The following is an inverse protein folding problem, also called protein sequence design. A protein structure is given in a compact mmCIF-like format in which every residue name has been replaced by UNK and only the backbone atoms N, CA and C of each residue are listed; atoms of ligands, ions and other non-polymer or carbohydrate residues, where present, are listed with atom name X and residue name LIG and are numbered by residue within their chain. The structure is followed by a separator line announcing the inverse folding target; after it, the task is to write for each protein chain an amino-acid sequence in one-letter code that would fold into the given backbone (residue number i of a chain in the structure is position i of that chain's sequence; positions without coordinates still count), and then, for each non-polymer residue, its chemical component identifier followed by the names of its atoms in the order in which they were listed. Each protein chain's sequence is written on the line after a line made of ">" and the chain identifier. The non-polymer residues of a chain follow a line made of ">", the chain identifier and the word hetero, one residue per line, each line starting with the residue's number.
data_IF_286116033705
#
_entry.id   IF_286116033705
#
_cell.length_a   1.000
_cell.length_b   1.000
_cell.length_c   1.000
_cell.angle_alpha   90.00
_cell.angle_beta   90.00
_cell.angle_gamma   90.00
#
_symmetry.space_group_name_H-M   'P 1'
#
loop_
_entity.id
_entity.type
_entity.pdbx_description
1 polymer ?
#
# COMPACT_ATOMS: atom_id res chain seq x y z
N UNK A 1 -14.65 -58.35 35.36
CA UNK A 1 -13.40 -58.10 34.15
C UNK A 1 -13.53 -56.70 33.98
N UNK A 2 -12.31 -55.52 34.76
CA UNK A 2 -12.53 -54.31 34.62
C UNK A 2 -12.16 -53.45 33.40
N UNK A 3 -12.34 -52.29 32.84
CA UNK A 3 -12.13 -51.99 31.34
C UNK A 3 -11.10 -51.03 31.78
N UNK A 4 -10.14 -50.98 31.10
CA UNK A 4 -8.90 -50.23 31.20
C UNK A 4 -8.98 -48.67 30.72
N UNK A 5 -8.48 -47.95 30.95
CA UNK A 5 -8.53 -46.18 30.75
C UNK A 5 -7.88 -46.06 29.43
N UNK A 6 -8.45 -45.40 28.62
CA UNK A 6 -8.15 -44.70 27.16
C UNK A 6 -6.48 -44.31 27.83
N UNK A 7 -5.62 -43.81 26.92
CA UNK A 7 -4.82 -43.05 26.96
C UNK A 7 -4.79 -42.02 25.97
N UNK A 8 -4.99 -40.68 26.33
CA UNK A 8 -4.82 -39.67 25.84
C UNK A 8 -3.85 -39.13 25.07
N UNK A 9 -3.40 -39.22 23.61
CA UNK A 9 -2.67 -39.01 23.34
C UNK A 9 -2.25 -37.15 23.00
N UNK A 10 -1.33 -36.78 23.97
CA UNK A 10 -0.82 -35.22 23.83
C UNK A 10 -0.03 -35.41 22.35
N UNK A 11 -0.38 -34.72 21.86
CA UNK A 11 -0.07 -34.17 20.52
C UNK A 11 1.39 -33.37 20.64
N UNK A 12 2.62 -33.30 20.50
CA UNK A 12 3.68 -33.01 20.64
C UNK A 12 3.25 -31.48 19.94
N UNK A 13 3.48 -30.16 20.71
CA UNK A 13 3.91 -28.71 20.19
C UNK A 13 4.71 -28.45 18.67
N UNK A 14 3.99 -28.58 17.86
CA UNK A 14 4.74 -28.29 16.88
C UNK A 14 5.13 -26.63 16.98
N UNK A 15 6.37 -26.21 17.30
CA UNK A 15 7.41 -25.36 17.28
C UNK A 15 6.82 -24.78 15.40
N UNK A 16 5.95 -24.02 14.98
CA UNK A 16 6.38 -23.36 13.67
C UNK A 16 7.61 -23.23 12.84
N UNK A 17 8.56 -23.36 12.75
CA UNK A 17 9.60 -22.64 12.32
C UNK A 17 8.28 -21.73 10.79
N UNK A 18 9.23 -20.35 11.22
CA UNK A 18 8.93 -19.67 10.40
C UNK A 18 9.41 -20.06 8.64
N UNK A 19 8.48 -20.44 7.68
CA UNK A 19 9.07 -20.93 6.33
C UNK A 19 10.36 -19.71 6.05
N UNK A 20 11.62 -20.37 5.40
CA UNK A 20 13.10 -19.87 5.01
C UNK A 20 12.13 -18.70 4.39
N UNK A 21 11.32 -18.35 3.36
CA UNK A 21 10.63 -17.07 2.62
C UNK A 21 10.41 -15.89 3.35
N UNK A 22 9.39 -16.24 4.51
CA UNK A 22 9.10 -15.13 5.46
C UNK A 22 10.27 -14.39 6.09
N UNK A 23 11.27 -15.38 6.38
CA UNK A 23 12.55 -15.04 7.21
C UNK A 23 13.38 -14.08 6.34
N UNK A 24 12.88 -14.48 5.30
CA UNK A 24 13.99 -13.41 4.33
C UNK A 24 13.43 -12.30 3.50
N UNK A 25 12.05 -12.43 3.81
CA UNK A 25 11.19 -11.10 3.11
C UNK A 25 11.19 -9.95 4.69
N UNK A 26 11.24 -10.68 5.86
CA UNK A 26 11.69 -9.60 7.21
C UNK A 26 12.64 -9.38 7.11
N UNK A 27 13.95 -9.76 7.20
CA UNK A 27 15.34 -8.95 6.49
C UNK A 27 15.29 -8.09 5.93
N UNK A 28 14.84 -7.97 4.17
CA UNK A 28 14.69 -7.53 3.30
C UNK A 28 14.10 -6.13 3.54
N UNK A 29 12.87 -6.05 4.20
CA UNK A 29 12.22 -4.90 5.04
C UNK A 29 12.81 -4.58 6.06
N UNK A 30 13.17 -4.74 7.10
CA UNK A 30 14.33 -4.17 8.06
C UNK A 30 15.39 -3.63 7.66
N UNK A 31 16.13 -3.83 6.89
CA UNK A 31 17.34 -3.51 5.64
C UNK A 31 17.00 -2.68 4.80
N UNK A 32 15.67 -2.16 4.00
CA UNK A 32 15.08 -1.28 3.88
C UNK A 32 14.83 -0.11 4.47
N UNK A 33 14.05 -0.52 5.73
CA UNK A 33 14.10 0.58 6.47
C UNK A 33 15.30 0.86 7.68
N UNK A 34 16.35 -0.08 7.64
CA UNK A 34 18.00 0.86 7.80
C UNK A 34 18.55 1.47 6.67
N UNK A 35 18.03 0.87 5.85
CA UNK A 35 18.88 1.84 4.63
C UNK A 35 18.18 3.03 4.83
N UNK A 36 16.79 3.32 4.60
CA UNK A 36 15.91 4.06 4.77
C UNK A 36 16.09 5.46 6.25
N UNK A 37 16.75 4.57 7.02
CA UNK A 37 17.10 5.60 8.33
C UNK A 37 18.02 5.74 7.81
N UNK A 38 19.42 4.77 7.83
CA UNK A 38 20.55 5.33 7.29
C UNK A 38 20.69 6.18 6.10
N UNK A 39 19.78 6.45 5.43
CA UNK A 39 20.05 7.46 3.98
C UNK A 39 19.45 8.93 4.94
N UNK A 40 18.39 8.80 6.13
CA UNK A 40 18.25 9.90 6.52
C UNK A 40 19.26 10.27 7.79
N UNK A 41 20.23 9.71 8.27
CA UNK A 41 20.61 9.28 9.97
C UNK A 41 22.29 9.70 9.16
N UNK A 42 22.40 9.54 8.31
CA UNK A 42 23.80 9.34 7.46
C UNK A 42 24.02 10.55 5.97
N UNK A 43 22.66 11.67 5.72
CA UNK A 43 22.53 11.96 4.93
C UNK A 43 23.60 11.57 3.31
N UNK A 44 22.75 11.31 2.08
CA UNK A 44 23.30 11.46 1.05
C UNK A 44 24.41 12.76 1.06
N UNK A 45 25.60 12.40 1.04
CA UNK A 45 26.63 13.72 0.73
C UNK A 45 25.78 14.98 0.79
N UNK A 46 25.99 16.02 1.39
CA UNK A 46 25.63 17.23 1.75
C UNK A 46 25.03 17.79 0.69
N UNK A 47 25.50 17.66 -0.53
CA UNK A 47 25.26 18.33 -1.94
C UNK A 47 23.72 17.78 -2.20
N UNK A 48 23.83 16.69 -2.21
CA UNK A 48 22.40 15.68 -2.69
C UNK A 48 21.63 16.18 -1.79
N UNK A 49 21.01 16.40 -0.56
CA UNK A 49 19.78 16.38 0.21
C UNK A 49 20.24 17.95 -0.20
N UNK A 50 20.61 18.93 -0.27
CA UNK A 50 20.51 20.46 -0.47
C UNK A 50 19.80 20.49 -1.79
N UNK A 51 19.98 19.89 -3.27
CA UNK A 51 19.55 19.86 -4.13
C UNK A 51 18.06 19.13 -3.89
N UNK A 52 17.50 18.56 -3.19
CA UNK A 52 16.16 17.68 -3.09
C UNK A 52 15.66 18.22 -1.95
N UNK A 53 14.51 18.93 -1.94
CA UNK A 53 13.33 19.96 -1.36
C UNK A 53 12.28 19.17 -1.71
N UNK A 54 11.98 18.34 -1.25
CA UNK A 54 10.77 17.76 -1.69
C UNK A 54 9.94 18.45 -0.57
N UNK A 55 8.66 18.20 -1.22
CA UNK A 55 7.43 19.04 -0.43
C UNK A 55 6.99 17.60 0.43
N UNK A 56 6.28 17.84 1.83
CA UNK A 56 5.76 16.75 2.84
C UNK A 56 5.08 15.45 1.97
N UNK A 57 4.55 16.06 1.50
CA UNK A 57 3.40 14.86 0.71
C UNK A 57 3.82 14.54 -0.71
N UNK A 58 4.37 13.12 -0.99
CA UNK A 58 4.89 12.82 -2.21
C UNK A 58 4.69 11.80 -2.79
N UNK A 59 4.05 12.05 -4.25
CA UNK A 59 3.38 11.39 -5.47
C UNK A 59 4.51 10.30 -5.88
N UNK A 60 4.33 9.19 -5.81
CA UNK A 60 5.24 8.29 -6.43
C UNK A 60 4.52 7.55 -7.58
N UNK A 61 5.33 6.99 -9.09
CA UNK A 61 4.79 6.48 -10.16
C UNK A 61 6.00 5.74 -10.58
N UNK A 62 5.67 4.45 -11.19
CA UNK A 62 6.88 4.26 -12.16
C UNK A 62 6.02 4.03 -13.65
N UNK A 63 6.13 4.50 -14.61
CA UNK A 63 5.85 4.41 -16.07
C UNK A 63 6.70 4.13 -16.76
N UNK A 64 6.02 3.29 -18.34
CA UNK A 64 6.35 2.88 -19.42
C UNK A 64 5.69 3.94 -20.45
N UNK A 65 4.35 4.05 -19.91
CA UNK A 65 3.62 5.17 -20.66
C UNK A 65 4.07 6.87 -21.03
N UNK A 66 3.72 6.75 -21.74
CA UNK A 66 3.73 8.43 -22.36
C UNK A 66 2.78 9.56 -21.01
N UNK A 67 3.47 10.78 -21.41
CA UNK A 67 2.38 11.79 -20.26
C UNK A 67 1.47 11.80 -20.40
N UNK A 68 0.56 11.35 -19.15
CA UNK A 68 -1.59 11.72 -19.19
C UNK A 68 -1.83 12.39 -18.72
N UNK A 69 -3.22 12.40 -19.02
CA UNK A 69 -4.18 13.62 -18.24
C UNK A 69 -4.24 13.54 -16.36
N UNK A 70 -4.26 12.33 -16.34
CA UNK A 70 -4.14 11.76 -14.76
C UNK A 70 -2.96 12.39 -13.87
N UNK A 71 -1.81 11.81 -14.74
CA UNK A 71 -0.26 12.67 -14.13
C UNK A 71 -0.40 14.31 -14.12
N UNK A 72 -0.45 14.84 -15.50
CA UNK A 72 -0.85 16.33 -15.30
C UNK A 72 -2.22 16.76 -14.34
N UNK A 73 -3.15 16.27 -14.35
CA UNK A 73 -4.30 16.96 -13.24
C UNK A 73 -3.82 16.47 -11.76
N UNK A 74 -2.83 15.50 -11.41
CA UNK A 74 -2.08 15.25 -10.04
C UNK A 74 -1.39 16.47 -9.94
N UNK A 75 -0.20 16.87 -11.00
CA UNK A 75 0.47 18.24 -10.41
C UNK A 75 0.19 19.11 -10.42
N UNK A 76 -0.93 19.62 -11.28
CA UNK A 76 -1.96 20.65 -11.25
C UNK A 76 -2.59 21.02 -10.04
N UNK A 77 -3.62 19.72 -9.60
CA UNK A 77 -4.60 20.03 -7.90
C UNK A 77 -4.08 20.44 -7.10
N UNK A 78 -2.75 19.83 -6.75
CA UNK A 78 -2.54 20.22 -5.19
C UNK A 78 -0.78 20.76 -5.39
N UNK A 79 -0.83 21.96 -5.07
CA UNK A 79 0.80 22.90 -5.37
C UNK A 79 1.32 22.32 -3.32
N UNK A 80 1.52 21.41 -2.93
CA UNK A 80 1.49 20.92 -1.81
C UNK A 80 1.94 19.85 -1.79
N UNK A 81 2.20 19.40 -2.85
CA UNK A 81 2.52 17.64 -3.17
C UNK A 81 3.81 17.80 -4.67
N UNK A 82 4.79 17.04 -4.24
CA UNK A 82 5.76 16.45 -5.27
C UNK A 82 5.43 14.89 -6.03
N UNK A 83 5.62 15.34 -7.24
CA UNK A 83 5.31 14.20 -7.42
C UNK A 83 6.75 13.62 -8.46
N UNK A 84 7.39 12.27 -8.06
CA UNK A 84 8.47 11.64 -8.31
C UNK A 84 7.95 10.39 -9.52
N UNK A 85 8.31 10.47 -10.44
CA UNK A 85 8.05 9.74 -11.76
C UNK A 85 9.54 8.89 -12.14
N UNK A 86 9.51 7.55 -11.79
CA UNK A 86 10.43 6.53 -12.29
C UNK A 86 10.17 5.95 -13.92
N UNK A 87 11.48 6.67 -14.77
CA UNK A 87 10.99 5.97 -15.67
C UNK A 87 11.91 4.48 -15.72
N UNK A 88 11.75 3.68 -16.96
CA UNK A 88 12.05 2.54 -17.52
C UNK A 88 12.72 2.32 -18.68
N UNK A 89 13.35 1.48 -19.08
CA UNK A 89 14.09 1.51 -20.77
C UNK A 89 12.88 1.73 -21.46
N UNK A 90 11.59 1.78 -21.65
CA UNK A 90 10.65 1.64 -22.45
C UNK A 90 10.02 3.15 -22.49
N UNK A 91 10.71 3.92 -21.70
CA UNK A 91 9.61 5.27 -21.14
C UNK A 91 9.77 6.05 -22.05
N UNK A 92 9.16 7.02 -22.74
CA UNK A 92 9.41 8.00 -23.45
C UNK A 92 10.21 9.38 -22.76
N UNK A 93 11.53 9.10 -22.66
CA UNK A 93 12.61 10.12 -21.69
C UNK A 93 12.00 11.57 -22.08
N UNK A 94 12.20 11.86 -23.34
CA UNK A 94 12.42 12.79 -24.01
C UNK A 94 11.04 14.15 -23.25
N UNK A 95 9.65 13.24 -23.25
CA UNK A 95 8.50 13.45 -23.18
C UNK A 95 8.71 13.99 -21.38
N UNK A 96 8.78 13.16 -20.84
CA UNK A 96 8.71 12.95 -19.35
C UNK A 96 9.92 14.27 -18.96
N UNK A 97 11.13 14.30 -19.64
CA UNK A 97 11.67 15.41 -19.31
C UNK A 97 11.05 17.24 -19.82
N UNK A 98 10.60 17.31 -20.45
CA UNK A 98 9.73 18.19 -21.30
C UNK A 98 8.61 18.66 -19.98
N UNK A 99 7.61 17.34 -19.57
CA UNK A 99 6.76 17.63 -18.27
C UNK A 99 7.24 17.86 -17.16
N UNK A 100 8.88 17.33 -16.50
CA UNK A 100 9.11 17.84 -15.83
C UNK A 100 9.86 19.24 -15.51
N UNK A 101 10.44 19.80 -16.67
CA UNK A 101 10.43 21.38 -17.14
C UNK A 101 9.12 22.47 -17.23
N UNK A 102 7.96 21.86 -17.40
CA UNK A 102 7.54 22.49 -17.27
C UNK A 102 6.53 22.40 -16.03
N UNK A 103 6.87 21.45 -15.13
CA UNK A 103 6.26 21.35 -13.72
C UNK A 103 7.96 21.20 -12.43
N UNK A 104 8.83 21.96 -12.99
CA UNK A 104 9.74 21.84 -12.14
C UNK A 104 9.97 22.31 -10.45
N UNK A 105 8.96 22.52 -10.26
CA UNK A 105 8.33 23.22 -9.02
C UNK A 105 7.44 21.50 -7.97
N UNK A 106 6.82 20.95 -8.94
CA UNK A 106 5.93 19.73 -8.63
C UNK A 106 6.18 18.53 -9.10
N UNK A 107 7.11 18.08 -10.20
CA UNK A 107 7.45 17.10 -10.23
C UNK A 107 9.27 16.46 -10.62
N UNK A 108 9.35 16.00 -10.37
CA UNK A 108 11.12 15.08 -10.89
C UNK A 108 10.59 13.73 -11.28
N UNK A 109 11.41 13.47 -12.60
CA UNK A 109 11.46 12.53 -13.39
C UNK A 109 13.14 12.05 -13.44
N UNK A 110 13.08 10.86 -12.93
CA UNK A 110 14.42 10.21 -13.01
C UNK A 110 14.46 9.10 -14.34
N UNK A 111 15.07 9.04 -15.10
CA UNK A 111 15.48 8.25 -16.38
C UNK A 111 16.14 7.11 -15.60
N UNK A 112 16.66 5.94 -16.47
CA UNK A 112 17.23 5.29 -16.51
C UNK A 112 18.86 5.59 -15.74
N UNK A 113 19.40 6.23 -16.25
CA UNK A 113 20.86 7.10 -16.03
C UNK A 113 20.63 8.14 -15.09
N UNK A 114 19.91 8.25 -14.76
CA UNK A 114 19.27 9.46 -13.33
C UNK A 114 19.84 8.59 -12.43
N UNK A 115 19.00 7.53 -12.22
CA UNK A 115 18.71 6.23 -11.58
C UNK A 115 20.09 5.71 -11.29
N UNK A 116 20.84 5.26 -11.88
CA UNK A 116 21.85 4.49 -11.91
C UNK A 116 23.15 5.88 -11.26
N UNK A 117 22.81 7.00 -11.13
CA UNK A 117 23.62 8.29 -10.32
C UNK A 117 23.45 8.24 -9.14
N UNK A 118 22.21 7.57 -8.60
CA UNK A 118 21.38 7.69 -7.20
C UNK A 118 22.91 7.16 -6.02
N UNK A 119 22.96 7.62 -4.95
CA UNK A 119 23.68 7.12 -3.71
C UNK A 119 23.24 5.68 -2.92
N UNK A 120 21.84 4.82 -3.91
CA UNK A 120 21.26 3.63 -3.26
C UNK A 120 22.09 2.40 -3.11
N UNK A 121 22.55 1.91 -2.26
CA UNK A 121 23.51 0.43 -2.65
C UNK A 121 22.48 -0.37 -3.47
N UNK A 122 21.09 -0.41 -2.66
CA UNK A 122 19.74 -1.34 -3.04
C UNK A 122 19.64 -1.18 -4.81
N UNK A 123 19.90 -0.22 -5.41
CA UNK A 123 19.57 -0.15 -6.80
C UNK A 123 20.06 -1.41 -7.31
N UNK A 124 21.22 -1.55 -7.03
CA UNK A 124 21.64 -3.13 -8.27
C UNK A 124 20.65 -4.18 -8.22
N UNK A 125 20.55 -4.21 -6.95
CA UNK A 125 19.34 -4.97 -6.91
C UNK A 125 17.78 -5.53 -7.34
N UNK A 126 17.56 -4.38 -7.78
CA UNK A 126 16.38 -4.02 -8.47
C UNK A 126 16.14 -4.12 -10.41
N UNK A 127 15.50 -5.03 -10.82
CA UNK A 127 15.78 -5.41 -11.55
C UNK A 127 14.99 -4.12 -12.55
N UNK A 128 15.43 -3.64 -14.37
CA UNK A 128 14.53 -2.89 -15.06
C UNK A 128 13.21 -4.05 -15.55
N UNK A 129 12.91 -3.11 -16.19
CA UNK A 129 11.57 -3.91 -16.76
C UNK A 129 10.45 -4.36 -15.67
N UNK A 130 10.90 -3.86 -14.14
CA UNK A 130 10.15 -4.96 -13.32
C UNK A 130 9.63 -3.61 -12.52
N UNK A 131 7.94 -4.02 -12.11
CA UNK A 131 7.23 -2.96 -10.94
C UNK A 131 7.92 -3.01 -9.66
N UNK A 132 8.90 -3.76 -9.07
CA UNK A 132 9.78 -3.23 -8.05
C UNK A 132 10.48 -2.15 -8.21
N UNK A 133 10.92 -1.44 -9.69
CA UNK A 133 11.46 -0.25 -9.97
C UNK A 133 11.19 0.96 -8.94
N UNK A 134 9.66 1.03 -9.02
CA UNK A 134 8.85 1.99 -7.97
C UNK A 134 9.74 2.33 -6.51
N UNK A 135 10.66 1.14 -5.92
CA UNK A 135 11.48 1.18 -4.88
C UNK A 135 12.44 2.22 -4.82
N UNK A 136 12.51 2.43 -6.19
CA UNK A 136 13.49 3.80 -6.43
C UNK A 136 13.06 4.93 -6.18
N UNK A 137 11.90 5.15 -6.56
CA UNK A 137 10.90 6.72 -6.58
C UNK A 137 10.60 6.46 -4.72
N UNK A 138 10.57 5.94 -4.22
CA UNK A 138 9.94 5.13 -2.56
C UNK A 138 11.54 6.20 -1.65
N UNK A 139 12.68 5.50 -2.17
CA UNK A 139 14.04 5.45 -1.51
C UNK A 139 14.11 7.32 -1.94
N UNK A 140 14.02 7.69 -3.33
CA UNK A 140 14.64 9.14 -3.61
C UNK A 140 13.64 10.35 -2.64
N UNK A 141 12.30 10.07 -2.63
CA UNK A 141 10.84 10.76 -1.87
C UNK A 141 11.48 10.56 -0.32
N UNK A 142 11.76 9.20 0.16
CA UNK A 142 12.33 9.38 1.39
C UNK A 142 13.48 10.53 1.56
N UNK A 143 14.57 10.38 0.76
CA UNK A 143 15.82 10.84 0.82
C UNK A 143 15.63 13.00 0.88
N UNK A 144 14.59 12.73 -0.31
CA UNK A 144 13.78 13.73 -0.18
C UNK A 144 13.19 14.50 0.63
N UNK A 145 12.47 14.26 1.88
CA UNK A 145 12.60 14.76 3.05
C UNK A 145 10.83 14.34 3.31
N UNK A 146 10.35 13.35 2.47
CA UNK A 146 8.72 13.38 2.52
C UNK A 146 8.31 12.88 3.60
N UNK A 147 7.41 13.01 4.06
CA UNK A 147 6.82 12.44 5.32
C UNK A 147 5.62 11.71 5.00
N UNK A 148 4.82 11.70 3.87
CA UNK A 148 3.89 10.94 3.37
C UNK A 148 4.31 11.01 1.70
N UNK A 149 4.32 9.87 1.61
CA UNK A 149 4.00 9.09 0.07
C UNK A 149 2.64 8.34 -0.27
N UNK A 150 1.93 9.07 -1.39
CA UNK A 150 0.84 8.56 -2.52
C UNK A 150 1.88 7.30 -3.31
N UNK A 151 1.49 6.43 -2.98
CA UNK A 151 2.15 5.14 -3.98
C UNK A 151 0.79 4.94 -4.87
N UNK A 152 0.78 5.40 -5.97
CA UNK A 152 -0.82 4.98 -7.13
C UNK A 152 0.27 4.86 -8.64
N UNK A 153 -1.10 4.16 -9.49
CA UNK A 153 -0.37 3.95 -10.70
C UNK A 153 -0.72 5.28 -11.65
N UNK A 154 0.20 5.33 -12.48
CA UNK A 154 0.39 6.20 -13.82
C UNK A 154 -1.41 6.77 -14.75
N UNK A 155 -2.22 5.95 -14.53
CA UNK A 155 -3.51 6.35 -14.96
C UNK A 155 -4.56 6.41 -14.06
N UNK A 156 -4.45 6.60 -12.71
CA UNK A 156 -5.01 7.04 -12.22
C UNK A 156 -5.53 8.79 -11.99
N UNK A 157 -6.83 8.76 -11.66
CA UNK A 157 -7.28 10.09 -11.22
C UNK A 157 -7.80 10.22 -9.85
N UNK A 158 -7.18 11.19 -9.46
CA UNK A 158 -7.38 11.98 -8.30
C UNK A 158 -8.80 12.66 -8.02
N UNK A 159 -10.12 11.72 -7.27
CA UNK A 159 -12.18 12.66 -7.54
C UNK A 159 -11.61 13.74 -7.53
N UNK A 160 -10.89 13.83 -5.81
CA UNK A 160 -11.27 15.16 -5.14
C UNK A 160 -10.41 16.41 -5.58
N UNK A 161 -10.62 17.76 -5.82
CA UNK A 161 -9.57 18.53 -6.64
C UNK A 161 -9.11 19.73 -5.00
N UNK A 162 -9.27 19.12 -3.80
CA UNK A 162 -8.94 19.42 -2.51
C UNK A 162 -7.61 18.77 -2.14
N UNK A 163 -7.73 17.68 -3.17
CA UNK A 163 -5.98 16.59 -2.15
C UNK A 163 -6.60 15.66 -1.45
N UNK A 164 -5.05 15.69 -0.29
CA UNK A 164 -5.37 14.64 0.53
C UNK A 164 -5.59 14.84 1.90
N UNK A 165 -5.71 16.67 1.96
CA UNK A 165 -5.84 17.07 3.43
C UNK A 165 -6.96 16.71 4.54
N UNK A 166 -8.18 16.20 3.39
CA UNK A 166 -8.99 15.97 3.81
C UNK A 166 -9.51 14.60 4.33
N UNK A 167 -8.44 13.86 4.06
CA UNK A 167 -8.64 12.17 4.66
C UNK A 167 -8.88 12.26 6.13
N UNK A 168 -7.95 13.04 6.93
CA UNK A 168 -8.02 13.34 8.20
C UNK A 168 -9.50 13.50 9.52
N UNK A 169 -10.28 14.00 8.05
CA UNK A 169 -11.84 14.91 8.43
C UNK A 169 -12.70 13.64 8.47
N UNK A 170 -11.80 12.14 7.40
CA UNK A 170 -12.81 11.73 7.30
C UNK A 170 -13.74 11.05 8.51
N UNK A 171 -15.05 10.26 8.30
CA UNK A 171 -15.59 9.66 9.66
C UNK A 171 -14.96 8.20 9.39
N UNK A 172 -14.18 7.65 10.72
CA UNK A 172 -13.28 6.41 11.16
C UNK A 172 -14.48 5.65 11.60
N UNK A 173 -14.34 4.40 11.08
CA UNK A 173 -14.45 3.12 12.16
C UNK A 173 -13.66 2.37 12.07
N UNK A 174 -13.79 1.61 13.77
CA UNK A 174 -12.52 1.02 14.09
C UNK A 174 -13.65 -0.76 14.14
N UNK A 175 -12.83 -1.62 13.87
CA UNK A 175 -13.71 -2.89 13.65
C UNK A 175 -12.85 -3.83 14.72
N UNK A 176 -13.81 -4.68 15.57
CA UNK A 176 -13.42 -5.57 16.44
C UNK A 176 -13.92 -6.55 16.39
N UNK A 177 -12.48 -7.54 16.63
CA UNK A 177 -12.73 -9.06 16.23
C UNK A 177 -13.41 -9.67 17.82
N UNK A 178 -14.60 -10.40 17.37
CA UNK A 178 -15.58 -11.02 18.21
C UNK A 178 -15.40 -12.32 18.29
N UNK A 179 -14.87 -12.90 17.82
CA UNK A 179 -13.67 -14.23 17.85
C UNK A 179 -12.38 -14.39 17.69
N UNK A 180 -11.57 -15.21 18.30
CA UNK A 180 -10.18 -15.95 18.36
C UNK A 180 -9.70 -16.26 16.68
N UNK A 181 -10.77 -16.63 16.06
CA UNK A 181 -10.83 -17.14 14.63
C UNK A 181 -11.13 -16.37 13.52
N UNK A 182 -11.01 -14.95 14.11
CA UNK A 182 -11.36 -13.69 12.88
C UNK A 182 -9.77 -13.76 12.28
N UNK A 183 -9.15 -14.20 11.29
CA UNK A 183 -7.83 -14.10 10.80
C UNK A 183 -7.79 -13.03 9.88
N UNK A 184 -8.92 -12.95 8.51
CA UNK A 184 -9.27 -12.33 7.23
C UNK A 184 -9.98 -11.35 7.48
N UNK A 185 -10.24 -10.07 6.87
CA UNK A 185 -11.71 -9.26 6.62
C UNK A 185 -11.49 -8.76 5.41
N UNK A 186 -12.34 -8.78 4.61
CA UNK A 186 -12.69 -7.84 2.88
C UNK A 186 -13.21 -6.57 3.48
N UNK A 187 -12.37 -5.69 3.12
CA UNK A 187 -13.45 -4.24 3.67
C UNK A 187 -14.61 -3.74 2.31
N UNK A 188 -14.02 -4.43 1.02
CA UNK A 188 -14.41 -3.83 0.09
C UNK A 188 -16.38 -3.67 0.12
N UNK A 189 -16.70 -4.89 0.46
CA UNK A 189 -18.64 -5.02 0.82
C UNK A 189 -19.02 -3.66 1.46
N UNK A 190 -17.72 -3.49 2.60
CA UNK A 190 -18.20 -2.49 3.75
C UNK A 190 -18.54 -0.92 3.04
N UNK A 191 -17.88 -0.55 1.68
CA UNK A 191 -18.03 0.63 0.78
C UNK A 191 -19.53 0.74 0.07
N UNK A 192 -20.06 -0.47 0.01
CA UNK A 192 -21.34 -0.59 -0.85
C UNK A 192 -20.97 -0.49 -2.36
N UNK A 193 -20.53 -1.71 -2.58
CA UNK A 193 -20.22 -1.29 -4.28
C UNK A 193 -21.74 -1.50 -4.94
N UNK A 194 -21.71 -1.13 -6.40
CA UNK A 194 -22.43 -1.10 -6.80
C UNK A 194 -22.80 -2.36 -7.42
N UNK A 195 -22.27 -3.33 -7.79
CA UNK A 195 -22.69 -4.83 -8.07
C UNK A 195 -22.83 -6.12 -6.75
N UNK A 196 -23.05 -5.05 -5.89
CA UNK A 196 -23.36 -5.85 -4.74
C UNK A 196 -22.42 -6.08 -3.94
N UNK A 197 -22.60 -7.42 -2.32
CA UNK A 197 -22.10 -7.28 -1.76
C UNK A 197 -21.11 -8.52 -1.96
N UNK A 198 -21.08 -9.16 -3.16
CA UNK A 198 -20.08 -10.13 -3.03
C UNK A 198 -19.20 -9.93 -4.37
N UNK A 199 -17.61 -9.25 -3.84
CA UNK A 199 -16.48 -8.39 -4.34
C UNK A 199 -15.89 -8.79 -3.33
N UNK A 200 -14.43 -9.01 -3.46
CA UNK A 200 -13.32 -9.28 -3.33
C UNK A 200 -11.72 -8.78 -3.87
N UNK A 201 -10.93 -8.15 -2.90
CA UNK A 201 -9.88 -7.51 -3.73
C UNK A 201 -8.83 -8.56 -4.28
N UNK A 202 -8.07 -8.62 -5.13
CA UNK A 202 -6.55 -9.45 -5.12
C UNK A 202 -5.92 -9.45 -4.39
N UNK A 203 -6.21 -10.45 -4.13
CA UNK A 203 -4.88 -11.85 -2.98
C UNK A 203 -5.54 -11.75 -1.46
N UNK A 204 -7.15 -11.38 -1.87
CA UNK A 204 -8.20 -12.25 -0.91
C UNK A 204 -7.89 -13.90 -0.49
N UNK A 205 -7.67 -14.20 0.26
CA UNK A 205 -7.92 -15.70 0.56
C UNK A 205 -9.42 -16.36 0.10
N UNK A 206 -8.89 -17.09 -1.14
CA UNK A 206 -9.88 -17.45 -2.10
C UNK A 206 -10.98 -18.53 -1.21
N UNK A 207 -10.50 -18.89 -0.34
CA UNK A 207 -11.56 -20.17 0.60
C UNK A 207 -12.18 -19.45 1.19
N UNK A 208 -11.83 -18.08 1.62
CA UNK A 208 -12.75 -16.97 2.54
C UNK A 208 -13.45 -16.13 1.83
N UNK A 209 -13.69 -16.71 0.14
CA UNK A 209 -14.52 -15.48 -0.47
C UNK A 209 -15.98 -15.55 -0.28
N UNK A 210 -16.69 -16.45 0.17
CA UNK A 210 -18.40 -16.90 0.34
C UNK A 210 -18.24 -17.00 1.81
N UNK A 211 -17.42 -16.77 2.70
CA UNK A 211 -17.54 -16.42 4.55
C UNK A 211 -18.59 -15.43 4.20
N UNK A 212 -19.58 -15.11 5.06
CA UNK A 212 -19.74 -13.94 5.17
C UNK A 212 -19.22 -13.12 6.98
N UNK A 213 -18.67 -14.15 7.21
CA UNK A 213 -17.76 -13.60 8.33
C UNK A 213 -16.76 -12.70 8.14
N UNK A 214 -16.16 -12.67 6.96
CA UNK A 214 -15.24 -12.46 6.75
C UNK A 214 -15.63 -10.78 6.16
N UNK A 215 -17.08 -10.34 5.66
CA UNK A 215 -17.10 -9.20 4.91
C UNK A 215 -18.28 -8.66 5.69
N UNK A 216 -19.37 -9.46 6.18
CA UNK A 216 -20.51 -8.43 7.38
C UNK A 216 -20.16 -8.01 8.43
N UNK A 217 -20.39 -6.81 8.60
CA UNK A 217 -20.27 -6.37 9.43
C UNK A 217 -22.16 -5.65 10.17
N UNK A 218 -22.50 -5.65 11.25
CA UNK A 218 -22.01 -6.65 12.57
C UNK A 218 -21.87 -8.18 11.84
N UNK A 219 -20.86 -8.84 12.33
CA UNK A 219 -21.44 -10.63 12.14
C UNK A 219 -20.98 -11.56 13.38
N UNK A 220 -21.03 -12.51 13.07
CA UNK A 220 -19.97 -13.53 14.56
C UNK A 220 -18.83 -13.36 14.52
N UNK A 221 -18.04 -12.77 13.67
CA UNK A 221 -16.72 -12.65 14.03
C UNK A 221 -15.95 -10.82 14.29
N UNK A 222 -16.75 -10.34 13.39
CA UNK A 222 -16.32 -8.62 13.94
C UNK A 222 -17.75 -7.48 14.09
N UNK A 223 -17.50 -6.57 14.86
CA UNK A 223 -18.63 -5.75 15.22
C UNK A 223 -17.63 -4.31 14.80
N UNK A 224 -18.94 -3.45 15.00
CA UNK A 224 -18.19 -1.76 14.06
C UNK A 224 -18.01 -1.22 15.95
N UNK A 225 -16.90 -0.54 15.55
CA UNK A 225 -17.00 0.31 16.91
C UNK A 225 -16.77 2.07 16.78
N UNK A 226 -17.42 2.88 16.72
CA UNK A 226 -17.73 4.11 16.59
C UNK A 226 -16.44 4.44 17.28
N UNK A 227 -15.01 5.12 16.19
CA UNK A 227 -14.04 5.35 16.62
C UNK A 227 -14.15 6.97 16.77
N UNK A 228 -14.86 7.96 17.90
CA UNK A 228 -14.75 8.87 18.55
C UNK A 228 -13.05 9.15 19.00
N UNK A 229 -12.71 9.13 18.04
CA UNK A 229 -10.84 9.75 19.01
C UNK A 229 -10.19 9.71 18.22
N UNK A 230 -9.21 10.76 18.64
CA UNK A 230 -8.26 11.76 18.41
C UNK A 230 -6.89 11.07 17.52
N UNK A 231 -7.39 9.86 17.80
CA UNK A 231 -6.10 9.08 17.10
C UNK A 231 -5.99 8.15 15.59
N UNK A 232 -6.48 9.56 14.63
CA UNK A 232 -6.23 9.56 13.20
C UNK A 232 -4.07 9.64 12.50
N UNK A 233 -3.22 9.73 13.59
CA UNK A 233 -2.13 9.42 13.81
C UNK A 233 -1.52 8.24 14.08
N UNK A 234 -2.36 7.36 14.21
CA UNK A 234 -2.49 5.85 14.61
C UNK A 234 -2.31 5.08 13.34
N UNK A 235 -2.88 6.15 12.01
CA UNK A 235 -3.30 5.08 10.83
C UNK A 235 -2.02 5.53 9.57
N UNK A 236 -1.41 4.76 10.23
CA UNK A 236 -0.16 4.75 8.86
C UNK A 236 -0.11 4.55 7.55
N UNK A 237 -1.21 3.58 7.29
CA UNK A 237 -1.32 3.19 6.11
C UNK A 237 -2.70 3.67 5.63
N UNK A 238 -3.29 3.65 4.36
CA UNK A 238 -4.17 4.34 4.05
C UNK A 238 -4.32 3.62 2.67
N UNK A 239 -4.87 2.65 2.63
CA UNK A 239 -6.03 1.97 1.21
C UNK A 239 -6.82 2.78 0.42
N UNK A 240 -7.17 3.26 -0.12
CA UNK A 240 -8.23 4.14 -0.93
C UNK A 240 -8.37 2.83 -1.79
N UNK A 241 -9.86 2.55 -1.74
CA UNK A 241 -10.73 2.00 -3.14
C UNK A 241 -10.60 2.98 -4.41
N UNK A 242 -10.22 2.04 -5.59
CA UNK A 242 -10.62 2.71 -7.13
C UNK A 242 -12.05 2.83 -7.35
N UNK A 243 -12.76 3.55 -7.90
CA UNK A 243 -13.95 3.25 -8.72
C UNK A 243 -13.79 3.48 -10.29
N UNK A 244 -14.87 2.16 -10.58
CA UNK A 244 -14.51 2.03 -11.76
C UNK A 244 -13.91 0.78 -12.21
N UNK A 245 -12.57 0.93 -11.76
CA UNK A 245 -11.74 -0.53 -11.91
C UNK A 245 -10.88 -0.55 -10.52
N UNK A 246 -11.74 -1.13 -9.55
CA UNK A 246 -10.64 -1.60 -8.51
C UNK A 246 -9.90 -2.58 -8.61
N UNK A 247 -8.95 -2.78 -7.69
CA UNK A 247 -8.41 -3.75 -7.80
C UNK A 247 -8.72 -4.98 -7.24
N UNK A 248 -9.48 -5.73 -8.15
CA UNK A 248 -10.13 -6.84 -7.90
C UNK A 248 -9.34 -8.32 -8.46
N UNK A 249 -9.56 -9.57 -7.86
CA UNK A 249 -8.78 -10.58 -8.23
C UNK A 249 -9.14 -11.22 -10.05
N UNK A 250 -8.34 -11.59 -10.17
CA UNK A 250 -8.37 -12.37 -11.92
C UNK A 250 -9.89 -13.08 -12.27
N UNK A 251 -10.27 -13.87 -11.17
CA UNK A 251 -11.18 -15.18 -10.95
C UNK A 251 -12.65 -13.97 -10.96
N UNK A 252 -12.36 -12.76 -10.51
CA UNK A 252 -13.87 -12.11 -10.13
C UNK A 252 -13.62 -10.64 -11.69
N UNK A 253 -12.86 -10.79 -12.09
CA UNK A 253 -12.70 -9.91 -12.92
C UNK A 253 -13.27 -10.53 -14.70
N UNK A 254 -13.21 -12.13 -14.78
CA UNK A 254 -13.81 -12.95 -15.74
C UNK A 254 -14.85 -13.56 -15.59
N UNK A 255 -15.94 -12.80 -14.31
CA UNK A 255 -16.72 -13.59 -13.96
C UNK A 255 -18.21 -12.77 -13.69
N UNK A 256 -17.47 -11.62 -13.04
CA UNK A 256 -18.23 -10.05 -12.66
C UNK A 256 -18.20 -9.09 -13.23
N UNK A 257 -18.74 -8.62 -13.68
CA UNK A 257 -19.21 -7.34 -14.62
C UNK A 257 -18.66 -6.19 -13.87
N UNK A 258 -17.91 -5.49 -14.88
CA UNK A 258 -16.91 -3.84 -14.40
C UNK A 258 -18.31 -2.90 -15.25
N UNK A 259 -17.83 -1.55 -15.02
CA UNK A 259 -17.32 -0.73 -13.54
C UNK A 259 -17.96 -0.90 -12.55
N UNK A 260 -17.00 -1.19 -11.64
CA UNK A 260 -17.64 -1.08 -9.94
C UNK A 260 -17.24 0.69 -9.20
N UNK A 261 -18.18 1.17 -8.62
CA UNK A 261 -18.50 2.02 -7.98
C UNK A 261 -18.83 2.14 -6.43
N UNK A 262 -18.38 2.75 -5.58
CA UNK A 262 -18.36 3.18 -4.37
C UNK A 262 -18.97 3.46 -3.64
N UNK A 263 -20.42 3.15 -3.23
CA UNK A 263 -21.22 4.56 -2.56
C UNK A 263 -20.41 5.27 -1.48
N UNK A 264 -20.22 4.21 -0.39
CA UNK A 264 -20.05 5.15 1.10
C UNK A 264 -18.72 6.06 0.67
N UNK A 265 -18.72 7.14 1.33
CA UNK A 265 -18.01 8.06 0.88
C UNK A 265 -17.51 8.79 2.33
N UNK A 266 -16.25 9.57 1.95
CA UNK A 266 -15.62 10.21 3.45
C UNK A 266 -15.30 9.00 4.70
N UNK A 267 -15.26 7.92 4.24
CA UNK A 267 -15.21 6.66 5.37
C UNK A 267 -13.63 6.11 5.17
N UNK A 268 -13.24 5.93 6.60
CA UNK A 268 -12.41 5.23 6.79
C UNK A 268 -12.85 3.96 7.45
N UNK A 269 -12.06 2.75 7.58
CA UNK A 269 -12.28 1.82 7.91
C UNK A 269 -11.00 1.12 8.63
N UNK A 270 -10.60 0.89 9.94
CA UNK A 270 -9.31 0.16 10.22
C UNK A 270 -10.21 -1.46 10.97
N UNK A 271 -9.32 -1.98 10.22
CA UNK A 271 -9.09 -3.50 10.75
C UNK A 271 -8.46 -4.03 12.13
N UNK A 272 -9.06 -4.49 12.97
CA UNK A 272 -8.40 -4.86 14.85
C UNK A 272 -6.85 -5.43 13.76
N UNK A 273 -5.91 -5.64 15.03
CA UNK A 273 -4.94 -6.07 15.35
C UNK A 273 -5.40 -7.38 14.89
N UNK A 274 -4.37 -8.50 14.12
CA UNK A 274 -4.00 -10.08 14.13
C UNK A 274 -4.82 -10.34 12.78
N UNK A 275 -5.59 -9.11 12.26
CA UNK A 275 -6.92 -9.75 11.04
C UNK A 275 -5.76 -9.23 9.59
N UNK A 276 -5.65 -10.10 8.67
CA UNK A 276 -5.16 -9.61 8.02
C UNK A 276 -6.20 -9.30 6.55
N UNK A 277 -5.89 -8.21 5.82
CA UNK A 277 -6.66 -7.81 4.62
C UNK A 277 -5.72 -7.09 3.88
N UNK A 278 -5.75 -7.80 2.69
CA UNK A 278 -4.62 -7.33 1.86
C UNK A 278 -5.10 -5.88 0.94
N UNK A 279 -3.85 -5.37 1.14
CA UNK A 279 -4.50 -3.88 -0.25
C UNK A 279 -3.04 -4.44 -0.81
N UNK A 280 -3.24 -2.99 -1.99
CA UNK A 280 -2.46 -2.96 -3.19
C UNK A 280 -1.13 -1.51 -3.31
N UNK A 281 -0.99 -1.90 -4.31
CA UNK A 281 -0.30 -0.08 -4.82
C UNK A 281 -0.74 0.46 -5.66
N UNK A 282 -2.16 0.66 -5.78
CA UNK A 282 -2.77 0.99 -6.90
C UNK A 282 -3.22 2.75 -6.39
N UNK A 283 -3.65 2.87 -5.09
CA UNK A 283 -4.22 3.79 -4.38
C UNK A 283 -3.53 4.26 -2.76
N UNK A 284 -2.26 4.66 -2.37
CA UNK A 284 -1.99 3.99 -0.90
C UNK A 284 -1.22 5.10 -0.11
N UNK A 285 -1.44 5.81 0.47
CA UNK A 285 -0.75 6.34 1.51
C UNK A 285 -0.18 5.83 2.37
N UNK A 286 0.86 6.23 2.33
CA UNK A 286 2.13 5.68 3.78
C UNK A 286 3.11 6.67 4.60
N UNK A 287 2.62 7.29 5.99
CA UNK A 287 3.03 7.63 6.28
C UNK A 287 4.65 7.17 7.01
N UNK A 288 5.18 8.11 7.18
CA UNK A 288 6.63 8.21 7.68
C UNK A 288 6.70 6.94 8.47
N UNK A 289 6.03 6.37 9.66
CA UNK A 289 6.44 5.44 10.51
C UNK A 289 6.06 3.77 9.84
N UNK A 290 5.26 3.91 8.62
CA UNK A 290 5.21 2.94 7.59
C UNK A 290 6.13 2.35 6.61
N UNK A 291 7.21 3.47 6.11
CA UNK A 291 7.93 3.73 4.98
C UNK A 291 8.85 2.18 5.41
N UNK A 292 8.92 1.56 6.00
CA UNK A 292 9.51 0.44 5.81
C UNK A 292 8.70 -0.80 5.16
N UNK A 293 7.39 -0.61 5.23
CA UNK A 293 6.21 -1.41 4.29
C UNK A 293 6.03 -0.81 2.58
N UNK A 294 7.05 -0.16 2.54
CA UNK A 294 6.67 0.65 0.45
C UNK A 294 7.90 -0.49 0.29
N UNK A 295 8.92 -1.54 0.30
CA UNK A 295 9.63 -1.97 -0.13
C UNK A 295 8.76 -2.99 -1.03
N UNK A 296 8.66 -2.61 -2.36
CA UNK A 296 7.93 -4.49 -3.57
C UNK A 296 9.70 -5.13 -3.39
N UNK A 297 8.97 -6.48 -3.08
CA UNK A 297 9.94 -7.64 -3.40
C UNK A 297 9.75 -8.02 -4.61
N UNK A 298 11.03 -7.99 -4.93
CA UNK A 298 11.58 -8.39 -6.45
C UNK A 298 11.54 -9.89 -7.17
N UNK A 299 11.60 -10.68 -6.17
CA UNK A 299 11.61 -12.09 -6.39
C UNK A 299 10.21 -12.71 -6.78
N UNK A 300 9.76 -12.01 -6.34
CA UNK A 300 7.78 -12.49 -6.96
C UNK A 300 7.81 -11.92 -8.12
N UNK A 301 6.47 -12.05 -8.94
CA UNK A 301 6.01 -11.82 -10.57
C UNK A 301 5.59 -10.55 -9.78
N UNK A 302 5.74 -9.27 -10.72
CA UNK A 302 5.14 -7.62 -10.30
C UNK A 302 3.40 -7.77 -9.98
N UNK A 303 2.89 -8.52 -10.64
CA UNK A 303 1.36 -8.86 -10.19
C UNK A 303 1.23 -9.30 -8.67
N UNK A 304 1.94 -9.72 -8.18
CA UNK A 304 2.19 -10.29 -6.62
C UNK A 304 2.95 -9.59 -5.72
N UNK A 305 3.75 -8.77 -5.90
CA UNK A 305 4.61 -8.20 -5.44
C UNK A 305 4.16 -7.12 -4.07
N UNK A 306 3.22 -6.35 -4.76
CA UNK A 306 2.21 -5.37 -3.67
C UNK A 306 1.66 -6.01 -2.94
N UNK A 307 0.86 -7.28 -3.15
CA UNK A 307 0.22 -7.80 -2.26
C UNK A 307 1.00 -8.73 -1.44
N UNK A 308 2.27 -9.12 -1.44
CA UNK A 308 3.05 -9.49 -0.77
C UNK A 308 3.93 -8.63 0.37
N UNK A 309 3.88 -7.31 -0.13
CA UNK A 309 4.07 -6.41 0.81
C UNK A 309 3.48 -6.19 1.83
N UNK A 310 1.77 -6.11 1.48
CA UNK A 310 0.75 -5.94 1.93
C UNK A 310 0.51 -6.46 3.32
N UNK A 311 0.88 -7.92 2.93
CA UNK A 311 0.61 -9.07 3.95
C UNK A 311 2.05 -9.00 5.11
N UNK A 312 2.96 -8.40 4.56
CA UNK A 312 4.32 -8.37 5.28
C UNK A 312 4.51 -7.20 6.29
N UNK A 313 4.18 -5.76 5.55
CA UNK A 313 3.74 -4.91 6.58
C UNK A 313 2.83 -4.99 7.32
N UNK A 314 1.68 -5.75 7.08
CA UNK A 314 0.54 -5.70 8.03
C UNK A 314 0.86 -6.40 9.17
N UNK A 315 1.87 -7.60 9.27
CA UNK A 315 2.16 -8.48 10.12
C UNK A 315 3.33 -7.87 10.85
N UNK A 316 3.79 -6.81 10.41
CA UNK A 316 4.71 -5.95 10.88
C UNK A 316 4.60 -4.58 12.01
N UNK A 317 3.24 -4.34 11.06
CA UNK A 317 2.17 -2.91 12.13
C UNK A 317 1.51 -3.35 13.62
N UNK A 318 1.86 -5.05 13.45
CA UNK A 318 0.79 -5.55 14.31
C UNK A 318 1.94 -5.15 15.56
N UNK A 319 3.26 -5.04 15.37
CA UNK A 319 4.36 -5.13 16.51
C UNK A 319 4.41 -3.90 17.18
N UNK A 320 3.94 -2.67 16.58
CA UNK A 320 4.11 -1.30 16.80
C UNK A 320 2.43 -1.10 17.20
N UNK A 321 2.37 0.70 17.68
CA UNK A 321 1.18 1.21 17.88
C UNK A 321 0.34 1.48 16.40
N UNK A 322 0.86 1.54 14.89
CA UNK A 322 0.46 2.09 14.14
C UNK A 322 -0.53 0.77 13.37
N UNK A 323 -1.40 1.37 12.86
CA UNK A 323 -2.34 0.71 11.66
C UNK A 323 -2.78 0.40 10.25
N UNK A 324 -3.62 -0.12 9.69
CA UNK A 324 -4.05 0.19 8.35
C UNK A 324 -5.25 0.44 8.45
N UNK A 325 -5.65 1.59 7.59
CA UNK A 325 -7.27 2.37 7.36
C UNK A 325 -7.70 1.80 6.06
N UNK A 326 -8.79 1.08 5.72
CA UNK A 326 -9.01 1.24 4.13
C UNK A 326 -9.74 2.62 4.01
N UNK A 327 -9.98 3.51 2.95
CA UNK A 327 -10.86 4.49 2.55
C UNK A 327 -11.56 4.43 1.08
N UNK A 328 -12.78 5.02 1.37
CA UNK A 328 -13.44 5.07 0.39
C UNK A 328 -12.93 5.57 -0.49
N UNK A 329 -13.29 5.57 -2.25
CA UNK A 329 -12.56 6.24 -3.54
C UNK A 329 -12.41 7.79 -3.08
N UNK A 330 -10.96 8.10 -2.99
CA UNK A 330 -10.44 9.82 -3.91
C UNK A 330 -9.96 9.79 -4.70
N UNK A 331 -10.29 8.79 -5.95
CA UNK A 331 -9.85 8.79 -7.09
C UNK A 331 -10.71 8.99 -8.37
#
# INVERSE_FOLDING_TARGET
>A
MPAQPSRSRVLPSRRRNLPRTLATCVIFSLAFSYIAYRARSRGPSARFTQELRLKPLCGVITTILEVNEAVVNFVKKDRDVSLVVIGDHKTNHDEWRTFQDKYHDAAVYLSPADQQSLPFSALRHVPWNHFGRKSVGFLYAIAGGCEQIYDFDDDNHLRSPEGFDKVSSWKRYELKATTNDAHVFNPYPFFQPTNGTFIWPRGFPLQFIRDENTYTVPSQSFALDDADGDDFESVAVIQSLANHDPDVDAIYRMTRPLPISFHREETILVPPRAVYTPWNAQAVLVSEPAFFGLLLPVTVTGRVSDIWRSYITTRLLWETRYKIGFSSAYK
#
